data_IF_202496907783
#
_entry.id   IF_202496907783
#
_cell.length_a   1.000
_cell.length_b   1.000
_cell.length_c   1.000
_cell.angle_alpha   90.00
_cell.angle_beta   90.00
_cell.angle_gamma   90.00
#
_symmetry.space_group_name_H-M   'P 1'
#
loop_
_entity.id
_entity.type
_entity.pdbx_description
1 polymer ?
#
# COMPACT_ATOMS: atom_id res chain seq x y z
N UNK A 1 -40.97 -12.74 6.01
CA UNK A 1 -39.70 -14.01 4.65
C UNK A 1 -38.00 -13.76 5.33
N UNK A 2 -37.71 -15.26 5.78
CA UNK A 2 -36.06 -15.20 6.15
C UNK A 2 -35.10 -15.22 5.42
N UNK A 3 -34.44 -14.37 4.65
CA UNK A 3 -33.40 -14.22 3.90
C UNK A 3 -32.21 -14.71 4.65
N UNK A 4 -31.50 -16.37 4.57
CA UNK A 4 -30.61 -17.31 4.72
C UNK A 4 -29.12 -16.32 4.31
N UNK A 5 -28.23 -16.28 4.34
CA UNK A 5 -26.56 -15.88 4.06
C UNK A 5 -26.48 -17.01 3.94
N UNK A 6 -25.51 -16.41 2.25
CA UNK A 6 -24.81 -17.08 1.56
C UNK A 6 -23.58 -16.97 1.80
N UNK A 7 -23.33 -18.15 2.41
CA UNK A 7 -22.01 -18.97 2.60
C UNK A 7 -21.54 -19.40 1.03
N UNK A 8 -20.77 -18.65 0.68
CA UNK A 8 -19.52 -18.90 -0.40
C UNK A 8 -18.69 -19.88 -0.13
N UNK A 9 -18.69 -20.63 0.09
CA UNK A 9 -17.93 -22.07 0.00
C UNK A 9 -16.48 -21.90 -0.77
N UNK A 10 -15.35 -21.62 -0.76
CA UNK A 10 -14.34 -21.52 -1.88
C UNK A 10 -13.55 -22.78 -1.46
N UNK A 11 -13.83 -23.43 -2.35
CA UNK A 11 -12.53 -24.68 -2.47
C UNK A 11 -11.70 -24.84 -2.32
N UNK A 12 -10.62 -25.16 -1.35
CA UNK A 12 -9.18 -24.72 -0.90
C UNK A 12 -8.47 -25.51 -2.57
N UNK A 13 -7.28 -24.51 -2.58
CA UNK A 13 -6.22 -24.85 -4.20
C UNK A 13 -5.83 -26.56 -4.04
N UNK A 14 -5.64 -27.19 -5.24
CA UNK A 14 -5.36 -28.68 -5.33
C UNK A 14 -3.96 -28.52 -4.72
N UNK A 15 -3.83 -29.41 -4.18
CA UNK A 15 -2.03 -29.66 -4.17
C UNK A 15 -1.08 -29.96 -5.17
N UNK A 16 -0.02 -29.24 -5.15
CA UNK A 16 0.92 -29.68 -6.06
C UNK A 16 1.35 -31.78 -6.16
N UNK A 17 1.17 -32.16 -7.52
CA UNK A 17 1.14 -33.02 -7.51
C UNK A 17 2.61 -33.88 -6.60
N UNK A 18 2.33 -35.16 -6.83
CA UNK A 18 3.55 -35.72 -5.68
C UNK A 18 5.01 -36.54 -6.46
N UNK A 19 5.91 -35.73 -6.15
CA UNK A 19 6.86 -35.74 -6.46
C UNK A 19 7.60 -36.07 -5.48
N UNK A 20 8.50 -36.90 -5.14
CA UNK A 20 9.43 -37.95 -4.41
C UNK A 20 9.96 -36.37 -3.51
N UNK A 21 10.42 -36.42 -2.25
CA UNK A 21 11.33 -35.85 -1.33
C UNK A 21 10.63 -35.69 -0.07
N UNK A 22 10.46 -36.50 0.77
CA UNK A 22 10.04 -36.20 1.88
C UNK A 22 10.79 -34.89 2.48
N UNK A 23 10.63 -33.74 2.61
CA UNK A 23 11.00 -32.31 3.11
C UNK A 23 10.04 -32.31 4.17
N UNK A 24 10.54 -32.37 5.35
CA UNK A 24 9.97 -32.15 6.38
C UNK A 24 9.29 -30.62 6.36
N UNK A 25 8.05 -31.17 6.38
CA UNK A 25 6.78 -29.58 5.85
C UNK A 25 7.48 -28.60 7.10
N UNK A 26 8.03 -27.56 6.91
CA UNK A 26 8.68 -26.64 8.09
C UNK A 26 6.96 -25.39 8.45
N UNK A 27 6.99 -26.62 10.12
CA UNK A 27 6.57 -25.93 11.05
C UNK A 27 6.51 -24.38 11.11
N UNK A 28 4.82 -23.47 10.40
CA UNK A 28 4.92 -22.14 11.45
C UNK A 28 4.86 -22.06 12.58
N UNK A 29 5.85 -21.48 13.15
CA UNK A 29 6.00 -21.02 14.77
C UNK A 29 5.10 -19.93 15.01
N UNK A 30 3.80 -19.79 15.73
CA UNK A 30 3.07 -18.44 16.38
C UNK A 30 4.35 -18.10 17.65
N UNK A 31 4.85 -16.75 17.74
CA UNK A 31 4.95 -15.82 18.79
C UNK A 31 4.07 -14.93 18.95
N UNK A 32 4.18 -13.96 20.21
CA UNK A 32 3.57 -12.99 20.79
C UNK A 32 2.61 -13.69 22.00
N UNK A 33 1.70 -12.44 22.06
CA UNK A 33 0.60 -12.79 23.08
C UNK A 33 -0.63 -12.02 22.76
N UNK A 34 -1.66 -12.57 23.28
CA UNK A 34 -2.76 -11.92 23.39
C UNK A 34 -3.56 -11.95 24.76
N UNK A 35 -4.30 -10.65 25.05
CA UNK A 35 -4.68 -10.83 26.34
C UNK A 35 -6.16 -11.84 26.30
N UNK A 36 -6.56 -12.97 27.32
CA UNK A 36 -7.60 -13.61 27.80
C UNK A 36 -8.76 -13.13 27.11
N UNK A 37 -9.05 -12.01 26.91
CA UNK A 37 -10.09 -11.47 26.54
C UNK A 37 -10.28 -11.80 24.93
N UNK A 38 -9.24 -11.71 24.45
CA UNK A 38 -9.27 -11.79 22.80
C UNK A 38 -8.50 -13.20 22.27
N UNK A 39 -8.29 -14.11 23.16
CA UNK A 39 -7.89 -15.28 22.70
C UNK A 39 -8.31 -15.89 21.18
N UNK A 40 -9.82 -15.53 20.90
CA UNK A 40 -10.29 -15.90 19.95
C UNK A 40 -9.75 -15.13 18.48
N UNK A 41 -8.86 -14.42 19.02
CA UNK A 41 -8.40 -13.73 17.99
C UNK A 41 -6.69 -14.24 17.28
N UNK A 42 -6.30 -15.22 18.63
CA UNK A 42 -5.21 -16.04 18.55
C UNK A 42 -5.40 -17.22 17.86
N UNK A 43 -6.48 -17.93 18.18
CA UNK A 43 -7.06 -18.88 17.71
C UNK A 43 -7.25 -18.95 16.07
N UNK A 44 -8.21 -17.59 15.51
CA UNK A 44 -8.22 -17.33 14.45
C UNK A 44 -6.71 -17.18 13.27
N UNK A 45 -5.75 -16.74 13.96
CA UNK A 45 -4.60 -16.53 13.61
C UNK A 45 -3.72 -17.37 13.29
N UNK A 46 -3.76 -18.49 14.06
CA UNK A 46 -3.18 -20.01 14.30
C UNK A 46 -3.62 -20.60 13.43
N UNK A 47 -5.14 -20.36 13.01
CA UNK A 47 -5.97 -21.65 12.21
C UNK A 47 -5.47 -20.88 10.82
N UNK A 48 -5.30 -19.83 10.08
CA UNK A 48 -4.36 -19.54 9.02
C UNK A 48 -3.86 -20.27 8.71
N UNK A 49 -2.51 -20.34 9.71
CA UNK A 49 -1.08 -21.29 9.30
C UNK A 49 -1.80 -22.80 8.85
N UNK A 50 -2.66 -23.12 10.16
CA UNK A 50 -2.87 -25.12 10.30
C UNK A 50 -3.50 -25.14 8.94
N UNK A 51 -4.51 -24.25 7.96
CA UNK A 51 -4.90 -24.45 7.06
C UNK A 51 -4.04 -24.36 5.86
N UNK A 52 -2.97 -23.88 6.12
CA UNK A 52 -1.86 -23.48 4.84
C UNK A 52 -2.38 -21.92 3.71
N UNK A 53 -3.33 -21.27 4.50
CA UNK A 53 -3.44 -20.10 3.57
C UNK A 53 -2.68 -19.17 4.02
N UNK A 54 -1.55 -19.19 5.17
CA UNK A 54 -0.93 -18.03 5.41
C UNK A 54 0.71 -18.53 5.67
N UNK A 55 1.29 -18.14 4.82
CA UNK A 55 2.80 -18.03 4.30
C UNK A 55 3.20 -17.22 5.89
N UNK A 56 3.21 -16.46 6.13
CA UNK A 56 3.51 -15.44 7.21
C UNK A 56 2.85 -13.70 7.53
N UNK A 57 2.49 -13.76 8.70
CA UNK A 57 2.02 -12.56 9.29
C UNK A 57 2.00 -11.96 10.47
N UNK A 58 1.55 -10.72 10.64
CA UNK A 58 1.66 -10.24 11.80
C UNK A 58 0.13 -9.72 12.02
N UNK A 59 -0.50 -9.70 13.39
CA UNK A 59 -1.17 -8.98 13.85
C UNK A 59 -1.39 -7.99 15.33
N UNK A 60 -1.60 -6.88 15.17
CA UNK A 60 -1.58 -6.44 16.49
C UNK A 60 -2.83 -5.28 16.53
N UNK A 61 -3.33 -5.73 18.11
CA UNK A 61 -4.10 -4.37 18.11
C UNK A 61 -4.40 -3.26 19.82
N UNK A 62 -4.74 -2.23 19.88
CA UNK A 62 -4.76 -1.42 21.07
C UNK A 62 -6.07 -1.47 21.47
N UNK A 63 -6.19 -0.99 22.50
CA UNK A 63 -7.20 -0.66 23.64
C UNK A 63 -6.84 0.59 24.42
N UNK A 64 -7.63 1.48 24.22
CA UNK A 64 -6.81 3.00 24.98
C UNK A 64 -5.51 2.87 25.13
N UNK A 65 -4.85 3.08 23.84
CA UNK A 65 -3.19 3.48 23.66
C UNK A 65 -2.41 1.51 24.57
N UNK A 66 -2.98 0.70 25.26
CA UNK A 66 -2.39 -0.08 25.14
C UNK A 66 -2.56 -1.87 24.30
N UNK A 67 -1.37 -2.29 24.13
CA UNK A 67 -1.22 -3.46 23.19
C UNK A 67 -2.23 -4.73 23.92
N UNK A 68 -3.06 -4.97 23.55
CA UNK A 68 -4.16 -6.08 23.47
C UNK A 68 -4.00 -7.48 23.26
N UNK A 69 -2.93 -7.33 21.62
CA UNK A 69 -2.92 -8.15 21.08
C UNK A 69 -1.54 -7.93 20.23
N UNK A 70 -0.70 -9.12 19.81
CA UNK A 70 0.67 -8.70 19.50
C UNK A 70 1.42 -10.13 19.03
N UNK A 71 1.16 -10.48 17.61
CA UNK A 71 1.20 -11.72 17.07
C UNK A 71 1.73 -11.70 16.06
N UNK A 72 3.03 -13.06 15.75
CA UNK A 72 3.56 -12.69 14.48
C UNK A 72 3.90 -14.20 13.99
N UNK A 73 4.47 -14.72 13.30
CA UNK A 73 4.56 -15.95 12.50
C UNK A 73 4.50 -16.43 11.44
N UNK A 74 4.79 -17.49 11.34
CA UNK A 74 5.19 -18.25 9.73
C UNK A 74 6.52 -17.79 9.14
N UNK A 75 6.99 -17.76 7.97
CA UNK A 75 7.95 -17.59 6.97
C UNK A 75 7.89 -16.01 6.63
N UNK A 76 8.93 -15.62 5.98
CA UNK A 76 9.26 -14.01 5.37
C UNK A 76 9.46 -14.61 3.90
N UNK A 77 9.70 -15.89 3.52
CA UNK A 77 10.07 -16.12 2.18
C UNK A 77 9.23 -17.72 1.91
N UNK A 78 8.93 -17.47 0.08
CA UNK A 78 8.18 -18.76 -0.39
C UNK A 78 8.83 -20.16 0.39
N UNK A 79 10.41 -20.27 0.11
CA UNK A 79 10.75 -21.45 0.76
C UNK A 79 10.81 -21.56 2.27
N UNK A 80 10.33 -21.35 2.97
CA UNK A 80 10.24 -21.54 4.30
C UNK A 80 11.75 -21.64 4.88
N UNK A 81 12.81 -20.84 4.75
CA UNK A 81 13.61 -20.89 5.47
C UNK A 81 14.41 -19.70 6.16
N UNK A 82 13.16 -18.62 6.00
CA UNK A 82 13.09 -17.12 6.97
C UNK A 82 12.44 -17.50 7.41
N UNK A 83 12.00 -17.06 9.11
CA UNK A 83 11.18 -17.21 9.63
C UNK A 83 10.81 -15.46 10.06
N UNK A 84 9.31 -15.52 10.30
CA UNK A 84 8.68 -14.39 10.38
C UNK A 84 9.29 -13.79 11.81
N UNK A 85 9.60 -12.63 11.87
CA UNK A 85 10.11 -12.34 13.23
C UNK A 85 9.52 -11.12 13.49
N UNK A 86 9.16 -10.73 14.93
CA UNK A 86 8.96 -9.76 15.28
C UNK A 86 9.31 -8.49 14.41
N UNK A 87 10.21 -8.70 14.00
CA UNK A 87 10.97 -6.99 13.55
C UNK A 87 10.74 -7.51 11.99
N UNK A 88 9.77 -8.16 11.32
CA UNK A 88 9.69 -8.53 10.59
C UNK A 88 8.96 -7.65 9.42
N UNK A 89 9.50 -6.25 8.59
CA UNK A 89 8.18 -5.99 7.61
C UNK A 89 7.73 -5.93 6.58
N UNK A 90 7.10 -5.68 5.63
CA UNK A 90 6.27 -6.24 4.42
C UNK A 90 5.80 -5.12 4.04
N UNK A 91 5.83 -5.16 2.31
CA UNK A 91 5.16 -4.16 1.40
C UNK A 91 3.48 -4.57 1.38
N UNK A 92 3.17 -3.08 2.32
CA UNK A 92 2.06 -3.12 2.51
C UNK A 92 0.63 -2.32 1.10
N UNK A 93 1.43 -2.22 0.20
CA UNK A 93 0.75 -1.62 -0.98
C UNK A 93 -0.51 -0.81 -0.07
N UNK A 94 -1.46 -0.44 -0.49
CA UNK A 94 -2.18 1.10 -0.35
C UNK A 94 -2.31 1.47 0.87
N UNK A 95 -1.78 0.61 2.01
CA UNK A 95 -1.90 1.16 3.73
C UNK A 95 -0.85 2.18 3.48
N UNK A 96 -0.05 2.75 2.52
CA UNK A 96 0.95 3.44 2.02
C UNK A 96 0.34 4.64 2.40
N UNK A 97 -0.92 5.10 1.11
CA UNK A 97 -1.65 6.12 1.33
C UNK A 97 -2.16 6.98 2.73
N UNK A 98 -2.52 5.87 3.56
CA UNK A 98 -3.13 6.51 4.68
C UNK A 98 -1.39 7.09 5.54
N UNK A 99 -0.13 6.95 5.54
CA UNK A 99 0.76 7.55 6.11
C UNK A 99 1.19 8.56 5.01
N UNK A 100 0.60 8.73 3.92
CA UNK A 100 0.91 9.85 2.97
C UNK A 100 0.04 10.70 3.25
N UNK A 101 -1.52 10.32 3.60
CA UNK A 101 -2.52 11.50 4.09
C UNK A 101 -2.19 12.02 5.74
N UNK A 102 -1.56 11.14 5.82
CA UNK A 102 -1.27 11.20 7.93
C UNK A 102 -0.10 12.76 7.76
N UNK A 103 0.79 12.39 6.62
CA UNK A 103 1.95 13.67 6.24
C UNK A 103 0.89 15.06 6.00
N UNK A 104 0.23 14.59 4.86
CA UNK A 104 -0.87 16.01 4.28
C UNK A 104 -1.46 16.71 5.79
N UNK A 105 -2.27 15.91 6.62
CA UNK A 105 -2.87 16.17 7.93
C UNK A 105 -1.81 16.90 9.08
N UNK A 106 -0.28 16.83 8.79
CA UNK A 106 0.60 16.93 9.49
C UNK A 106 0.98 18.54 9.59
N UNK A 107 1.06 18.55 8.13
CA UNK A 107 1.24 20.06 7.14
C UNK A 107 0.05 20.79 7.49
N UNK A 108 -1.18 20.61 7.89
CA UNK A 108 -2.48 21.22 7.45
C UNK A 108 -2.78 21.50 9.23
N UNK A 109 -2.30 20.44 10.19
CA UNK A 109 -2.13 21.34 11.30
C UNK A 109 -1.16 22.35 11.85
N UNK A 110 -0.23 22.44 11.38
CA UNK A 110 0.66 23.80 11.43
C UNK A 110 0.68 24.86 10.49
N UNK A 111 -0.69 24.42 9.88
CA UNK A 111 -1.29 26.06 8.91
C UNK A 111 -0.42 26.15 7.58
N UNK A 112 0.78 24.77 7.31
CA UNK A 112 1.41 24.82 6.00
C UNK A 112 0.55 24.47 4.89
N UNK A 113 -0.50 23.61 4.96
CA UNK A 113 -1.36 23.06 4.12
C UNK A 113 -2.52 23.15 4.03
N UNK A 114 -3.46 23.57 3.13
CA UNK A 114 -4.90 23.61 3.60
C UNK A 114 -5.66 23.30 2.27
N UNK A 115 -6.65 22.38 2.77
CA UNK A 115 -7.54 21.31 2.09
C UNK A 115 -8.29 22.42 0.86
N UNK A 116 -8.98 23.27 1.15
CA UNK A 116 -9.51 23.92 0.41
C UNK A 116 -8.90 24.93 -0.52
N UNK A 117 -7.46 25.02 -0.69
CA UNK A 117 -6.72 25.70 -1.81
C UNK A 117 -6.35 24.45 -3.16
N UNK A 118 -6.62 25.24 -3.80
CA UNK A 118 -6.16 25.09 -5.00
C UNK A 118 -4.69 24.44 -5.27
N UNK A 119 -4.63 22.89 -5.58
CA UNK A 119 -3.36 22.36 -5.92
C UNK A 119 -2.08 23.46 -6.61
N UNK A 120 -2.59 24.43 -7.73
CA UNK A 120 -1.86 25.18 -8.12
C UNK A 120 -1.19 26.19 -7.04
N UNK A 121 -1.89 26.55 -5.81
CA UNK A 121 -1.32 27.10 -4.98
C UNK A 121 0.26 26.88 -4.24
N UNK A 122 0.66 25.43 -4.79
CA UNK A 122 1.56 25.09 -3.98
C UNK A 122 2.67 24.64 -5.72
N UNK A 123 1.86 23.93 -6.32
CA UNK A 123 2.08 23.70 -7.61
C UNK A 123 1.47 24.52 -8.98
N UNK A 124 2.07 25.47 -8.93
CA UNK A 124 2.01 26.46 -10.36
C UNK A 124 1.53 25.60 -11.59
N UNK A 125 2.61 24.51 -12.05
CA UNK A 125 2.40 23.88 -13.05
C UNK A 125 1.15 22.95 -13.70
N UNK A 126 0.42 22.80 -12.23
CA UNK A 126 -0.46 21.94 -11.94
C UNK A 126 -1.75 22.66 -12.80
N UNK A 127 -1.59 24.05 -12.74
CA UNK A 127 -2.86 24.56 -13.46
C UNK A 127 -3.02 24.35 -14.46
N UNK A 128 -2.52 23.67 -15.68
CA UNK A 128 -2.49 23.42 -16.59
C UNK A 128 -3.60 22.72 -17.28
N UNK A 129 -4.22 22.23 -18.42
CA UNK A 129 -5.34 21.66 -18.69
C UNK A 129 -6.81 21.61 -18.32
N UNK A 130 -7.02 22.64 -17.75
CA UNK A 130 -8.25 22.66 -16.62
C UNK A 130 -8.32 22.19 -15.32
N UNK A 131 -7.19 22.20 -14.78
CA UNK A 131 -6.80 21.95 -13.23
C UNK A 131 -6.50 23.10 -12.36
N UNK A 132 -7.14 24.30 -12.61
CA UNK A 132 -6.47 25.42 -12.13
C UNK A 132 -7.42 25.31 -10.45
N UNK A 133 -8.97 25.16 -10.72
CA UNK A 133 -9.25 25.30 -9.04
C UNK A 133 -9.33 23.56 -8.92
N UNK A 134 -8.62 22.38 -9.08
CA UNK A 134 -8.80 21.35 -8.40
C UNK A 134 -8.24 21.97 -7.11
N UNK A 135 -8.60 21.36 -6.09
CA UNK A 135 -8.29 21.64 -4.70
C UNK A 135 -7.30 20.27 -4.11
N UNK A 136 -6.54 20.54 -3.17
CA UNK A 136 -5.96 19.56 -2.52
C UNK A 136 -7.04 18.28 -1.50
N UNK A 137 -8.10 19.03 -1.23
CA UNK A 137 -9.12 17.93 -1.26
C UNK A 137 -9.77 16.72 -2.11
N UNK A 138 -9.63 17.32 -3.16
CA UNK A 138 -10.05 16.73 -4.63
C UNK A 138 -8.94 15.45 -4.74
N UNK A 139 -7.92 15.74 -4.69
CA UNK A 139 -6.67 14.93 -4.52
C UNK A 139 -6.67 13.73 -3.88
N UNK A 140 -6.80 14.29 -2.19
CA UNK A 140 -7.44 13.37 -1.03
C UNK A 140 -8.27 12.54 -1.05
N UNK A 141 -9.52 12.84 -1.80
CA UNK A 141 -10.38 12.26 -1.74
C UNK A 141 -10.66 11.41 -3.27
N UNK A 142 -9.56 11.51 -3.73
CA UNK A 142 -9.97 10.50 -5.52
C UNK A 142 -10.93 11.33 -6.22
N UNK A 143 -10.87 12.37 -6.28
CA UNK A 143 -12.20 13.19 -6.77
C UNK A 143 -11.45 14.09 -7.98
N UNK A 144 -10.24 13.99 -8.31
CA UNK A 144 -9.33 14.93 -9.13
C UNK A 144 -9.48 14.85 -10.74
N UNK A 145 -10.16 13.18 -11.00
CA UNK A 145 -10.33 12.92 -12.42
C UNK A 145 -8.67 12.57 -12.72
N UNK A 146 -7.56 12.18 -12.07
CA UNK A 146 -6.27 11.73 -12.55
C UNK A 146 -6.37 10.35 -11.59
N UNK A 147 -6.71 9.27 -12.05
CA UNK A 147 -6.65 8.27 -11.51
C UNK A 147 -5.59 7.33 -11.99
N UNK A 148 -5.09 7.71 -13.25
CA UNK A 148 -4.00 7.10 -13.69
C UNK A 148 -3.01 8.45 -14.44
N UNK A 149 -1.82 8.09 -15.41
CA UNK A 149 -1.26 8.80 -16.07
C UNK A 149 -1.98 8.86 -17.64
N UNK A 150 -2.55 9.85 -18.63
CA UNK A 150 -2.36 9.93 -20.08
C UNK A 150 -1.58 11.32 -20.35
N UNK A 151 -0.29 10.83 -21.43
CA UNK A 151 -0.58 9.75 -22.00
C UNK A 151 0.16 8.52 -20.78
N UNK A 152 0.36 6.95 -21.20
CA UNK A 152 0.73 6.10 -19.91
C UNK A 152 2.22 6.36 -19.82
N UNK A 153 2.37 5.93 -18.72
CA UNK A 153 3.91 5.87 -18.48
C UNK A 153 4.52 4.66 -18.13
N UNK A 154 5.56 4.33 -18.03
CA UNK A 154 5.99 2.84 -18.11
C UNK A 154 6.23 2.47 -16.49
N UNK A 155 6.94 1.39 -16.23
CA UNK A 155 7.00 0.89 -14.62
C UNK A 155 8.05 1.26 -13.85
N UNK A 156 9.59 1.81 -14.95
CA UNK A 156 10.08 2.40 -14.70
C UNK A 156 10.41 3.73 -14.39
N UNK A 157 9.63 4.51 -15.10
CA UNK A 157 9.03 5.88 -15.06
C UNK A 157 8.60 5.98 -13.73
N UNK A 158 8.07 4.85 -12.72
CA UNK A 158 8.07 5.39 -11.33
C UNK A 158 8.65 5.53 -10.43
N UNK A 159 9.91 5.03 -11.08
CA UNK A 159 11.51 5.98 -10.31
C UNK A 159 11.95 6.81 -10.26
N UNK A 160 10.93 7.87 -11.46
CA UNK A 160 11.25 9.09 -11.85
C UNK A 160 10.37 9.77 -11.48
N UNK A 161 10.82 10.20 -10.48
CA UNK A 161 9.66 11.28 -9.62
C UNK A 161 9.01 12.71 -10.85
N UNK A 162 10.17 13.19 -11.57
CA UNK A 162 10.17 14.53 -12.31
C UNK A 162 9.43 14.19 -13.45
N UNK A 163 9.27 12.75 -13.74
CA UNK A 163 9.01 12.34 -15.08
C UNK A 163 7.01 11.97 -14.98
N UNK A 164 6.80 11.47 -13.33
CA UNK A 164 5.96 10.97 -12.78
C UNK A 164 5.02 12.00 -12.72
N UNK A 165 5.64 13.27 -11.95
CA UNK A 165 4.74 14.64 -11.91
C UNK A 165 4.33 15.59 -12.82
N UNK A 166 5.89 15.72 -13.70
CA UNK A 166 5.32 16.34 -14.92
C UNK A 166 4.46 15.83 -15.84
N UNK A 167 4.03 14.82 -16.13
CA UNK A 167 3.09 14.05 -16.50
C UNK A 167 1.79 14.11 -16.11
N UNK A 168 1.36 13.95 -15.18
CA UNK A 168 0.55 14.99 -14.16
C UNK A 168 0.10 16.15 -14.22
N UNK A 169 1.20 16.65 -13.95
CA UNK A 169 1.10 18.63 -14.31
C UNK A 169 0.23 18.70 -15.23
N UNK A 170 1.16 18.29 -16.35
CA UNK A 170 0.32 18.70 -18.14
C UNK A 170 -0.76 17.65 -18.55
N UNK A 171 -1.03 16.45 -17.71
CA UNK A 171 -2.70 15.62 -18.54
C UNK A 171 -3.63 16.92 -18.48
N UNK A 172 -4.80 16.77 -18.93
CA UNK A 172 -6.01 16.98 -18.35
C UNK A 172 -6.83 15.88 -17.92
N UNK A 173 -7.58 16.37 -16.69
CA UNK A 173 -8.73 15.26 -15.99
C UNK A 173 -9.67 14.40 -16.74
N UNK A 174 -9.32 13.24 -16.43
CA UNK A 174 -10.31 11.74 -17.36
C UNK A 174 -11.74 12.43 -17.12
N UNK A 175 -12.37 12.84 -15.78
CA UNK A 175 -13.22 13.59 -15.94
C UNK A 175 -13.65 14.67 -15.23
N UNK A 176 -14.32 15.44 -15.18
CA UNK A 176 -14.72 16.99 -14.65
C UNK A 176 -14.54 16.34 -12.98
N UNK A 177 -13.62 17.21 -12.68
CA UNK A 177 -13.40 17.67 -11.03
C UNK A 177 -14.29 18.06 -10.19
N UNK A 178 -14.67 16.68 -9.12
CA UNK A 178 -15.44 16.62 -8.10
C UNK A 178 -16.74 16.05 -8.25
N UNK A 179 -17.34 15.74 -9.70
CA UNK A 179 -18.33 14.84 -10.02
C UNK A 179 -18.48 13.63 -9.98
N UNK A 180 -17.27 12.90 -9.46
CA UNK A 180 -17.52 11.73 -9.66
C UNK A 180 -16.26 11.17 -8.68
N UNK A 181 -15.64 10.23 -7.75
CA UNK A 181 -14.67 9.82 -7.85
C UNK A 181 -14.35 8.33 -8.01
N UNK A 182 -12.75 8.16 -8.31
CA UNK A 182 -11.87 7.37 -9.08
C UNK A 182 -11.02 7.07 -8.17
N UNK A 183 -10.79 5.45 -7.79
CA UNK A 183 -9.58 5.25 -7.77
C UNK A 183 -8.02 5.74 -7.87
N UNK A 184 -7.25 6.33 -7.03
CA UNK A 184 -5.97 6.90 -8.19
C UNK A 184 -5.25 5.91 -7.13
N UNK A 185 -4.86 5.08 -7.90
CA UNK A 185 -4.05 3.45 -7.26
C UNK A 185 -2.66 3.86 -6.85
N UNK A 186 -1.81 4.76 -8.00
CA UNK A 186 -0.70 5.02 -8.04
C UNK A 186 -0.11 6.57 -7.66
N UNK A 187 -1.28 7.21 -8.79
CA UNK A 187 -1.19 8.88 -8.75
C UNK A 187 -1.08 9.60 -7.62
N UNK A 188 -2.34 8.97 -6.37
CA UNK A 188 -2.55 9.89 -4.83
C UNK A 188 -1.11 9.75 -4.97
N UNK A 189 0.06 9.19 -4.54
CA UNK A 189 1.47 9.40 -3.77
C UNK A 189 1.99 10.42 -4.77
N UNK A 190 2.39 10.17 -5.94
CA UNK A 190 2.83 10.99 -6.68
C UNK A 190 1.82 12.81 -6.44
N UNK A 191 0.73 13.01 -6.96
CA UNK A 191 0.27 14.21 -6.12
C UNK A 191 -0.09 14.28 -5.22
N UNK A 192 0.28 13.94 -3.79
CA UNK A 192 -0.14 14.94 -2.69
C UNK A 192 1.84 14.80 -2.19
N UNK A 193 2.53 13.67 -2.52
CA UNK A 193 3.93 13.98 -2.16
C UNK A 193 4.62 15.18 -3.14
N UNK A 194 3.99 15.91 -4.53
CA UNK A 194 4.73 16.83 -5.01
C UNK A 194 4.13 18.27 -4.25
N UNK A 195 2.70 18.19 -3.98
CA UNK A 195 2.22 19.41 -2.89
C UNK A 195 3.64 19.07 -1.49
N UNK A 196 3.39 18.08 -1.28
CA UNK A 196 4.51 18.35 0.09
C UNK A 196 6.36 18.52 -0.01
N UNK A 197 6.18 18.00 -1.29
CA UNK A 197 7.67 18.73 -1.62
C UNK A 197 7.81 19.57 -1.96
N UNK A 198 6.33 20.69 -2.56
CA UNK A 198 7.30 21.96 -3.09
C UNK A 198 6.75 22.69 -1.89
N UNK A 199 6.17 22.14 -0.53
CA UNK A 199 5.85 23.07 0.30
C UNK A 199 6.98 22.91 1.18
N UNK A 200 7.65 21.63 1.19
CA UNK A 200 8.62 21.69 1.96
C UNK A 200 10.43 21.56 2.08
N UNK A 201 10.32 21.35 0.36
CA UNK A 201 11.43 20.99 -0.23
C UNK A 201 12.50 19.77 -0.35
N UNK A 202 11.40 18.77 0.91
CA UNK A 202 11.91 17.57 1.08
C UNK A 202 10.59 16.31 0.51
N UNK A 203 11.47 15.23 0.33
CA UNK A 203 10.47 14.31 -0.26
C UNK A 203 9.30 13.86 0.73
N UNK A 204 8.76 13.44 0.13
CA UNK A 204 7.36 12.91 1.82
C UNK A 204 7.46 11.75 1.99
N UNK A 205 8.54 10.64 1.95
CA UNK A 205 9.10 10.08 2.84
C UNK A 205 10.14 10.38 3.56
N UNK A 206 10.99 11.07 3.34
CA UNK A 206 11.81 12.13 4.47
C UNK A 206 10.56 12.69 5.30
N UNK A 207 9.94 13.75 4.71
CA UNK A 207 9.02 14.44 5.83
C UNK A 207 8.64 13.32 6.94
N UNK A 208 7.51 12.45 6.39
CA UNK A 208 7.06 11.03 7.20
C UNK A 208 8.51 10.64 8.10
N UNK A 209 8.90 10.39 7.70
CA UNK A 209 10.38 9.87 8.23
C UNK A 209 10.54 10.80 9.80
N UNK A 210 11.03 12.10 9.26
CA UNK A 210 12.05 12.78 10.32
C UNK A 210 10.42 13.57 11.02
N UNK A 211 9.76 13.57 11.19
CA UNK A 211 8.61 14.15 11.53
C UNK A 211 7.34 13.62 12.37
N UNK A 212 7.23 12.54 12.00
CA UNK A 212 6.67 11.17 12.42
C UNK A 212 6.86 10.39 13.11
N UNK A 213 7.46 9.53 12.10
CA UNK A 213 7.69 8.10 12.06
C UNK A 213 8.74 8.16 13.22
N UNK A 214 10.39 8.33 13.42
CA UNK A 214 10.94 8.76 14.47
C UNK A 214 10.77 8.99 15.82
N UNK A 215 10.24 10.31 15.49
CA UNK A 215 9.33 11.26 16.85
C UNK A 215 8.78 9.77 17.90
N UNK A 216 7.56 9.31 16.77
CA UNK A 216 6.99 8.00 17.44
C UNK A 216 7.25 6.40 17.73
N UNK A 217 8.57 6.94 17.00
CA UNK A 217 9.39 5.53 16.94
C UNK A 217 8.50 4.41 16.41
N UNK A 218 8.03 4.63 14.95
CA UNK A 218 7.14 3.82 13.92
C UNK A 218 7.98 3.14 13.01
N UNK A 219 8.24 2.12 13.17
CA UNK A 219 8.64 1.14 11.88
C UNK A 219 8.15 1.25 10.88
N UNK A 220 7.88 2.39 10.03
CA UNK A 220 7.23 2.45 8.90
C UNK A 220 8.18 3.03 8.22
N UNK A 221 8.54 2.89 6.84
CA UNK A 221 9.33 3.40 5.64
C UNK A 221 8.43 3.41 4.29
N UNK A 222 8.41 4.84 3.47
CA UNK A 222 8.63 5.24 2.05
C UNK A 222 9.55 5.67 1.73
N UNK A 223 10.25 4.51 0.66
CA UNK A 223 11.76 4.66 0.34
C UNK A 223 12.77 4.19 1.62
N UNK A 224 12.63 2.48 1.17
CA UNK A 224 13.32 2.09 2.57
C UNK A 224 14.53 1.90 1.74
N UNK A 225 15.61 2.39 3.36
CA UNK A 225 16.91 1.96 3.01
C UNK A 225 17.46 0.53 2.84
N UNK A 226 18.33 0.56 2.24
CA UNK A 226 19.34 -1.01 1.83
C UNK A 226 19.27 -1.84 3.02
N UNK A 227 19.68 -0.87 4.23
CA UNK A 227 20.42 -1.61 5.65
C UNK A 227 18.98 -2.43 6.14
N UNK A 228 18.25 -2.12 6.01
CA UNK A 228 16.57 -3.12 6.28
C UNK A 228 16.06 -3.74 5.28
N UNK A 229 16.84 -4.15 4.06
CA UNK A 229 16.32 -5.59 3.31
C UNK A 229 16.31 -6.79 4.09
N UNK A 230 16.92 -6.63 4.95
CA UNK A 230 17.46 -8.17 5.53
C UNK A 230 15.96 -8.51 6.65
N UNK A 231 14.97 -7.77 6.75
CA UNK A 231 13.83 -8.01 7.65
C UNK A 231 12.49 -7.42 6.52
N UNK A 232 13.01 -7.38 5.18
CA UNK A 232 11.56 -7.43 4.50
C UNK A 232 11.04 -9.05 4.16
N UNK A 233 9.69 -9.00 4.18
CA UNK A 233 9.31 -10.71 4.19
C UNK A 233 8.60 -10.68 2.43
N UNK A 234 9.14 -11.35 1.62
CA UNK A 234 8.75 -11.43 0.15
C UNK A 234 7.02 -11.42 -0.26
N UNK A 235 6.49 -10.64 -0.81
CA UNK A 235 5.18 -10.87 -1.06
C UNK A 235 4.93 -12.44 -2.29
N UNK A 236 4.05 -13.02 -1.96
CA UNK A 236 3.48 -14.32 -2.29
C UNK A 236 2.63 -13.70 -3.78
N UNK A 237 2.86 -14.04 -5.23
CA UNK A 237 1.85 -13.41 -5.99
C UNK A 237 0.57 -14.41 -5.96
N UNK A 238 -0.50 -13.29 -5.69
CA UNK A 238 -2.18 -14.00 -6.40
C UNK A 238 -2.07 -14.70 -7.33
N UNK A 239 -2.51 -16.29 -7.19
CA UNK A 239 -2.83 -16.68 -7.80
C UNK A 239 -4.47 -16.12 -8.73
N UNK A 240 -4.75 -15.76 -9.27
CA UNK A 240 -5.98 -15.41 -10.05
C UNK A 240 -7.13 -16.87 -10.15
N UNK A 241 -8.03 -17.60 -9.73
CA UNK A 241 -9.20 -18.13 -9.79
C UNK A 241 -9.65 -17.91 -11.22
N UNK A 242 -9.31 -19.35 -12.01
CA UNK A 242 -10.11 -18.88 -13.52
C UNK A 242 -11.58 -18.07 -13.59
N UNK A 243 -12.03 -17.86 -12.94
CA UNK A 243 -13.59 -17.08 -12.28
C UNK A 243 -13.58 -15.63 -12.47
N UNK A 244 -12.61 -14.95 -13.35
CA UNK A 244 -12.19 -13.83 -12.80
C UNK A 244 -12.48 -13.57 -14.35
N UNK A 245 -12.65 -13.87 -14.76
CA UNK A 245 -12.79 -13.30 -16.36
C UNK A 245 -14.19 -13.11 -16.95
N UNK A 246 -14.57 -11.78 -17.78
CA UNK A 246 -15.93 -11.69 -18.49
C UNK A 246 -15.92 -9.91 -17.83
N UNK A 247 -15.45 -8.87 -17.54
CA UNK A 247 -15.76 -7.80 -16.85
C UNK A 247 -15.16 -7.33 -17.77
N UNK A 248 -16.31 -6.24 -18.97
CA UNK A 248 -15.17 -5.17 -20.20
C UNK A 248 -14.68 -4.36 -19.13
N UNK A 249 -13.58 -3.69 -19.03
CA UNK A 249 -12.87 -2.47 -18.38
C UNK A 249 -13.44 -1.20 -19.15
N UNK A 250 -13.93 -0.17 -18.87
CA UNK A 250 -14.35 1.24 -19.28
C UNK A 250 -12.73 1.61 -19.76
N UNK A 251 -12.63 2.49 -20.50
CA UNK A 251 -11.38 3.39 -21.04
C UNK A 251 -10.54 3.96 -19.59
N UNK A 252 -11.42 4.36 -18.51
CA UNK A 252 -10.73 5.11 -17.22
C UNK A 252 -10.61 3.93 -16.60
N UNK A 253 -11.40 2.91 -16.44
CA UNK A 253 -10.15 1.93 -15.50
C UNK A 253 -8.97 0.90 -16.03
N UNK A 254 -8.74 1.03 -17.94
CA UNK A 254 -7.90 0.74 -18.43
C UNK A 254 -6.93 1.43 -18.28
N UNK A 255 -7.01 2.87 -17.96
CA UNK A 255 -5.78 4.20 -17.68
C UNK A 255 -5.24 4.10 -16.13
N UNK A 256 -6.45 3.39 -15.39
CA UNK A 256 -6.29 3.55 -14.23
C UNK A 256 -5.37 2.27 -13.66
N UNK A 257 -5.33 1.12 -13.78
CA UNK A 257 -5.53 -0.01 -14.03
C UNK A 257 -4.69 -1.00 -14.51
N UNK A 258 -4.83 -0.52 -16.24
CA UNK A 258 -4.04 -1.56 -16.75
C UNK A 258 -2.69 -1.39 -17.44
N UNK A 259 -2.04 -0.24 -17.43
CA UNK A 259 -0.73 0.29 -18.32
C UNK A 259 0.21 0.79 -17.05
N UNK A 260 -0.26 0.58 -15.65
CA UNK A 260 1.01 1.16 -14.96
C UNK A 260 0.75 -0.31 -13.47
N UNK A 261 0.36 -1.38 -14.32
CA UNK A 261 1.33 -2.39 -13.80
C UNK A 261 2.50 -3.00 -13.58
N UNK A 262 2.30 -3.03 -11.62
CA UNK A 262 4.11 -3.41 -11.40
C UNK A 262 3.50 -5.12 -11.06
N UNK A 263 4.17 -5.77 -11.11
CA UNK A 263 3.76 -7.33 -10.77
C UNK A 263 4.52 -7.39 -9.37
N UNK A 264 4.20 -8.70 -8.89
CA UNK A 264 4.87 -8.84 -7.13
C UNK A 264 6.39 -9.21 -7.40
N UNK A 265 6.58 -9.86 -8.15
CA UNK A 265 8.54 -9.39 -8.32
C UNK A 265 8.77 -8.38 -8.10
N UNK A 266 8.58 -7.50 -8.99
CA UNK A 266 9.06 -5.78 -8.75
C UNK A 266 9.27 -5.53 -7.18
N UNK A 267 8.06 -6.30 -6.59
CA UNK A 267 8.09 -5.43 -4.95
C UNK A 267 9.89 -6.10 -4.51
N UNK A 268 10.33 -7.50 -4.83
CA UNK A 268 11.01 -7.56 -4.17
C UNK A 268 12.29 -6.96 -4.99
N UNK A 269 12.41 -5.93 -5.50
CA UNK A 269 14.06 -5.63 -6.01
C UNK A 269 14.25 -3.99 -5.00
N UNK A 270 15.72 -3.95 -5.42
CA UNK A 270 16.38 -2.85 -4.57
C UNK A 270 15.38 -1.58 -4.77
N UNK A 271 15.14 -1.51 -6.46
CA UNK A 271 14.73 -0.09 -7.17
C UNK A 271 13.10 0.25 -6.19
N UNK A 272 12.54 -0.78 -6.43
CA UNK A 272 11.50 -0.75 -5.32
C UNK A 272 11.35 -0.52 -4.27
N UNK A 273 11.74 -1.11 -3.43
CA UNK A 273 11.72 -0.81 -1.89
C UNK A 273 12.61 0.34 -1.66
N UNK A 274 13.47 1.08 -2.42
CA UNK A 274 13.91 2.13 -2.33
C UNK A 274 13.27 3.59 -3.24
N UNK A 275 12.86 3.36 -4.18
CA UNK A 275 12.52 4.68 -4.41
C UNK A 275 10.79 4.79 -3.77
N UNK A 276 10.80 6.02 -4.09
CA UNK A 276 9.47 6.39 -2.87
C UNK A 276 8.05 6.56 -4.13
N UNK A 277 7.29 5.54 -3.85
CA UNK A 277 6.02 5.81 -4.67
C UNK A 277 4.45 5.33 -3.77
N UNK A 278 4.69 6.72 -2.52
CA UNK A 278 3.69 7.05 -1.68
C UNK A 278 2.46 6.78 -1.60
N UNK A 279 2.01 6.05 -2.56
CA UNK A 279 0.82 5.26 -2.92
C UNK A 279 0.81 3.41 -2.51
N UNK A 280 1.43 3.23 -2.69
CA UNK A 280 1.62 1.43 -2.90
C UNK A 280 3.41 0.80 -2.21
N UNK A 281 4.39 1.79 -2.46
CA UNK A 281 5.30 0.80 -1.56
C UNK A 281 5.92 1.21 0.12
N UNK A 282 4.89 1.98 0.54
CA UNK A 282 5.50 1.48 2.29
C UNK A 282 5.92 0.45 2.60
N UNK A 283 6.86 0.00 3.65
CA UNK A 283 6.81 -1.11 4.21
C UNK A 283 6.85 -0.95 5.44
N UNK A 284 6.68 -1.64 6.62
CA UNK A 284 6.06 -2.03 7.94
C UNK A 284 5.67 -3.20 8.70
N UNK A 285 4.91 -3.00 9.56
CA UNK A 285 4.81 -4.28 10.42
C UNK A 285 3.18 -3.29 11.16
N UNK A 286 2.65 -4.77 11.72
CA UNK A 286 1.41 -4.17 12.31
C UNK A 286 1.46 -3.43 13.59
N UNK A 287 2.75 -3.37 13.87
CA UNK A 287 2.59 -2.18 15.43
C UNK A 287 2.86 -0.61 14.95
#
# INVERSE_FOLDING_TARGET
MSGAPLTAHVPPPSKPGDGAGSTAIAVATIDGFADARFSAAREAFEANFADGEELGASFCATIDGETVVDLWGGFADEACRRPWTRDSIVNVYSITKTMTALTALWLADRGELDFAAPVARYWPEFAANGKVGITVAQLMSHSAGLSGWHPAISGEDFYDWDKATSTLAAQAPLWEPGTASGYHVYTFGFLIGEVIRRITGRTLGTVFREEIASPLNVDFWIGLPASEDHRVADLVPFLPSSAATGVEMTTIQKITFSDTRTDVPSTRTRAWRGAEIPAVNGHGNAR
#
